data_IF_516295657023
#
_entry.id   IF_516295657023
#
_cell.length_a   1.000
_cell.length_b   1.000
_cell.length_c   1.000
_cell.angle_alpha   90.00
_cell.angle_beta   90.00
_cell.angle_gamma   90.00
#
_symmetry.space_group_name_H-M   'P 1'
#
loop_
_entity.id
_entity.type
_entity.pdbx_description
1 polymer ?
#
# COMPACT_ATOMS: atom_id res chain seq x y z
N UNK A 1 26.61 -1.46 -43.59
CA UNK A 1 26.92 0.54 -43.03
C UNK A 1 27.04 -0.14 -41.52
N UNK A 2 28.06 0.68 -40.99
CA UNK A 2 28.42 -0.33 -39.64
C UNK A 2 28.11 1.38 -38.48
N UNK A 3 27.30 1.40 -37.79
CA UNK A 3 27.05 2.40 -36.96
C UNK A 3 28.02 2.39 -35.60
N UNK A 4 28.74 3.24 -35.36
CA UNK A 4 29.61 2.82 -34.16
C UNK A 4 29.02 4.11 -33.50
N UNK A 5 28.14 3.58 -31.93
CA UNK A 5 27.28 4.66 -31.34
C UNK A 5 28.16 4.76 -30.14
N UNK A 6 28.43 6.35 -29.90
CA UNK A 6 29.29 6.50 -28.74
C UNK A 6 28.78 6.52 -27.33
N UNK A 7 29.70 5.68 -26.24
CA UNK A 7 29.70 6.28 -24.82
C UNK A 7 29.63 7.29 -24.41
N UNK A 8 28.50 7.84 -23.89
CA UNK A 8 29.23 9.08 -23.29
C UNK A 8 28.86 8.74 -21.20
N UNK A 9 30.32 8.69 -21.27
CA UNK A 9 30.30 8.87 -19.22
C UNK A 9 30.04 10.07 -18.62
N UNK A 10 28.86 10.46 -18.13
CA UNK A 10 28.52 11.67 -16.92
C UNK A 10 28.96 11.27 -15.76
N UNK A 11 30.52 11.92 -15.91
CA UNK A 11 31.26 11.73 -14.08
C UNK A 11 30.15 12.89 -13.67
N UNK A 12 28.85 12.76 -12.22
CA UNK A 12 28.60 13.49 -11.58
C UNK A 12 29.53 14.06 -10.30
N UNK A 13 30.41 15.13 -10.44
CA UNK A 13 30.80 15.20 -8.89
C UNK A 13 30.07 16.16 -8.10
N UNK A 14 29.45 15.67 -7.35
CA UNK A 14 28.69 16.08 -5.83
C UNK A 14 29.84 16.62 -5.02
N UNK A 15 29.69 18.53 -5.25
CA UNK A 15 30.61 18.87 -4.02
C UNK A 15 30.09 19.23 -2.84
N UNK A 16 29.79 19.13 -1.72
CA UNK A 16 29.54 18.73 -0.25
C UNK A 16 29.40 20.35 0.66
N UNK A 17 28.17 21.04 0.47
CA UNK A 17 28.51 22.36 1.72
C UNK A 17 28.29 21.90 2.89
N UNK A 18 28.83 21.63 3.67
CA UNK A 18 28.83 21.72 5.08
C UNK A 18 28.78 23.07 5.71
N UNK A 19 27.31 23.34 6.10
CA UNK A 19 27.11 24.67 6.80
C UNK A 19 26.74 24.46 8.00
N UNK A 20 27.37 24.65 8.97
CA UNK A 20 26.94 24.75 10.38
C UNK A 20 26.90 26.43 10.46
N UNK A 21 25.70 27.01 10.91
CA UNK A 21 25.63 28.31 11.84
C UNK A 21 24.89 28.53 13.22
N UNK A 22 25.59 28.34 14.24
CA UNK A 22 24.42 28.29 15.37
C UNK A 22 24.29 30.15 15.67
N UNK A 23 23.14 29.83 15.70
CA UNK A 23 21.99 31.57 16.05
C UNK A 23 21.60 31.17 17.62
N UNK A 24 22.00 31.61 18.52
CA UNK A 24 21.39 32.09 19.88
C UNK A 24 20.22 32.46 20.21
N UNK A 25 19.67 31.98 21.41
CA UNK A 25 19.03 32.25 22.31
C UNK A 25 18.35 33.79 22.27
N UNK A 26 17.04 34.33 22.01
CA UNK A 26 16.17 35.23 22.33
C UNK A 26 15.08 34.83 23.27
N UNK A 27 15.02 35.04 24.33
CA UNK A 27 13.67 34.74 25.10
C UNK A 27 12.34 35.89 24.95
N UNK A 28 11.72 35.99 24.38
CA UNK A 28 10.43 36.90 24.23
C UNK A 28 10.18 36.98 25.85
N UNK A 29 10.12 38.55 26.42
CA UNK A 29 8.96 38.66 27.96
C UNK A 29 7.53 38.37 28.12
N UNK A 30 7.38 37.86 29.00
CA UNK A 30 6.51 37.57 29.94
C UNK A 30 5.25 38.46 29.39
N UNK A 31 4.53 38.10 28.26
CA UNK A 31 2.62 38.74 27.84
C UNK A 31 1.29 37.98 28.92
N UNK A 32 0.78 39.03 29.40
CA UNK A 32 0.02 39.05 30.70
C UNK A 32 -0.85 38.18 30.07
N UNK A 33 -1.46 36.97 30.55
CA UNK A 33 -2.42 36.43 31.02
C UNK A 33 -3.74 37.06 30.73
N UNK A 34 -4.49 37.75 29.73
CA UNK A 34 -6.01 37.41 29.29
C UNK A 34 -6.71 36.20 29.40
N UNK A 35 -7.17 35.58 30.48
CA UNK A 35 -8.11 34.63 30.36
C UNK A 35 -9.13 34.66 29.42
N UNK A 36 -9.44 33.76 28.32
CA UNK A 36 -10.31 33.92 27.62
C UNK A 36 -11.08 32.74 28.49
N UNK A 37 -12.66 33.54 28.62
CA UNK A 37 -14.11 32.98 29.21
C UNK A 37 -14.03 31.73 28.11
N UNK A 38 -13.28 30.45 28.79
CA UNK A 38 -13.83 29.17 28.16
C UNK A 38 -15.01 28.41 28.14
N UNK A 39 -15.79 29.15 27.23
CA UNK A 39 -17.21 28.37 26.81
C UNK A 39 -16.49 27.02 26.25
N UNK A 40 -17.74 26.00 26.96
CA UNK A 40 -17.07 25.01 26.24
C UNK A 40 -17.45 24.39 25.17
N UNK A 41 -16.49 24.57 24.08
CA UNK A 41 -16.68 24.15 22.75
C UNK A 41 -17.15 22.90 22.94
N UNK A 42 -18.34 22.36 22.60
CA UNK A 42 -19.38 21.15 22.38
C UNK A 42 -18.01 20.88 21.43
N UNK A 43 -17.79 19.10 21.54
CA UNK A 43 -16.83 18.18 20.96
C UNK A 43 -17.04 18.14 19.03
N UNK A 44 -16.75 18.81 18.34
CA UNK A 44 -16.86 18.56 16.52
C UNK A 44 -17.02 17.37 16.71
N UNK A 45 -18.03 16.50 16.39
CA UNK A 45 -17.96 15.24 16.44
C UNK A 45 -17.54 15.02 14.61
N UNK A 46 -16.45 14.33 14.47
CA UNK A 46 -15.87 14.62 13.56
C UNK A 46 -16.48 13.09 12.61
N UNK A 47 -17.54 13.31 11.79
CA UNK A 47 -18.77 12.28 11.03
C UNK A 47 -17.22 11.50 10.49
N UNK A 48 -17.07 10.46 10.76
CA UNK A 48 -15.58 9.91 9.92
C UNK A 48 -16.80 9.27 8.66
N UNK A 49 -16.45 9.64 7.57
CA UNK A 49 -16.68 8.93 6.35
C UNK A 49 -16.29 7.84 6.16
N UNK A 50 -17.90 6.36 6.38
CA UNK A 50 -17.37 5.26 6.39
C UNK A 50 -17.49 5.41 4.66
N UNK A 51 -16.68 4.71 4.43
CA UNK A 51 -16.51 4.74 2.62
C UNK A 51 -16.85 3.24 2.04
N UNK A 52 -17.97 3.08 1.32
CA UNK A 52 -18.63 1.92 0.41
C UNK A 52 -17.66 1.35 -0.55
N UNK A 53 -16.28 0.97 -0.02
CA UNK A 53 -15.07 0.08 -1.01
C UNK A 53 -15.66 -0.76 -2.38
N UNK A 54 -16.68 -1.50 -1.61
CA UNK A 54 -17.29 -2.86 -2.49
C UNK A 54 -18.05 -1.64 -3.25
N UNK A 55 -18.93 -1.11 -3.16
CA UNK A 55 -19.80 -0.45 -4.18
C UNK A 55 -18.95 0.70 -5.35
N UNK A 56 -17.97 1.07 -4.38
CA UNK A 56 -17.08 2.21 -5.38
C UNK A 56 -16.11 1.27 -6.62
N UNK A 57 -15.70 -0.52 -6.13
CA UNK A 57 -15.17 -1.18 -6.77
C UNK A 57 -16.20 -1.89 -7.97
N UNK A 58 -16.87 -1.88 -7.57
CA UNK A 58 -18.37 -2.40 -8.43
C UNK A 58 -18.91 -1.19 -10.04
N UNK A 59 -18.61 -0.23 -9.16
CA UNK A 59 -19.12 1.17 -10.00
C UNK A 59 -17.41 1.41 -10.70
N UNK A 60 -16.31 1.53 -10.68
CA UNK A 60 -15.16 1.24 -11.21
C UNK A 60 -14.86 -0.20 -12.30
N UNK A 61 -15.35 -1.30 -12.29
CA UNK A 61 -15.38 -2.71 -12.43
C UNK A 61 -14.23 -3.02 -12.31
N UNK A 62 -13.82 -3.21 -10.92
CA UNK A 62 -12.69 -3.69 -10.49
C UNK A 62 -13.12 -4.65 -9.66
N UNK A 63 -14.11 -5.22 -9.73
CA UNK A 63 -14.88 -6.58 -9.27
C UNK A 63 -14.06 -7.98 -9.76
N UNK A 64 -13.10 -8.13 -10.21
CA UNK A 64 -12.51 -9.36 -10.88
C UNK A 64 -12.70 -10.62 -9.87
N UNK A 65 -12.90 -11.46 -10.52
CA UNK A 65 -13.03 -13.18 -9.70
C UNK A 65 -11.66 -13.22 -9.24
N UNK A 66 -11.36 -13.59 -7.78
CA UNK A 66 -10.39 -13.95 -6.70
C UNK A 66 -8.67 -14.72 -7.38
N UNK A 67 -9.26 -15.35 -8.67
CA UNK A 67 -8.34 -16.16 -9.80
C UNK A 67 -7.63 -15.57 -10.54
N UNK A 68 -7.92 -13.98 -10.90
CA UNK A 68 -7.65 -13.20 -12.06
C UNK A 68 -6.29 -12.47 -10.93
N UNK A 69 -5.12 -13.35 -10.71
CA UNK A 69 -4.43 -12.21 -9.90
C UNK A 69 -3.94 -11.22 -10.33
N UNK A 70 -3.18 -10.40 -9.90
CA UNK A 70 -2.30 -9.01 -9.90
C UNK A 70 -2.82 -7.97 -9.82
N UNK A 71 -2.69 -7.13 -10.17
CA UNK A 71 -3.00 -5.38 -9.65
C UNK A 71 -3.74 -4.47 -11.00
N UNK A 72 -4.44 -4.20 -10.03
CA UNK A 72 -5.61 -3.26 -10.75
C UNK A 72 -5.89 -1.89 -9.78
N UNK A 73 -5.76 -1.01 -10.62
CA UNK A 73 -5.59 -0.01 -10.05
C UNK A 73 -6.68 1.30 -11.10
N UNK A 74 -7.56 2.11 -10.71
CA UNK A 74 -8.44 2.93 -11.65
C UNK A 74 -8.70 4.60 -10.82
N UNK A 75 -8.87 5.49 -11.23
CA UNK A 75 -8.83 6.95 -10.26
C UNK A 75 -10.25 7.23 -10.73
N UNK A 76 -10.80 7.76 -9.45
CA UNK A 76 -11.81 8.43 -9.45
C UNK A 76 -11.92 9.53 -8.93
N UNK A 77 -13.24 10.74 -9.04
CA UNK A 77 -13.34 11.94 -8.27
C UNK A 77 -14.28 11.55 -7.13
N UNK A 78 -14.40 11.99 -5.84
CA UNK A 78 -14.75 11.72 -5.04
C UNK A 78 -16.26 12.49 -4.66
N UNK A 79 -16.29 13.50 -5.37
CA UNK A 79 -17.96 14.27 -5.26
C UNK A 79 -18.50 13.86 -6.45
N UNK A 80 -18.20 13.20 -7.34
CA UNK A 80 -18.40 12.03 -8.63
C UNK A 80 -19.32 10.72 -8.31
N UNK A 81 -18.62 9.96 -6.83
CA UNK A 81 -19.21 8.62 -6.74
C UNK A 81 -20.07 8.48 -5.90
N UNK A 82 -20.28 9.10 -4.70
CA UNK A 82 -21.33 9.31 -3.67
C UNK A 82 -21.28 8.24 -2.49
N UNK A 83 -20.25 7.34 -2.77
CA UNK A 83 -19.92 5.80 -2.03
C UNK A 83 -18.94 6.38 -0.69
N UNK A 84 -19.54 7.47 0.15
CA UNK A 84 -19.56 7.78 1.14
C UNK A 84 -18.55 9.29 1.34
N UNK A 85 -18.44 9.57 0.18
CA UNK A 85 -17.91 10.92 0.05
C UNK A 85 -18.90 11.80 -0.54
N UNK A 86 -18.53 13.31 0.46
CA UNK A 86 -19.56 14.06 0.01
C UNK A 86 -19.50 14.90 -1.27
N UNK A 87 -20.63 14.71 -2.14
CA UNK A 87 -20.92 15.80 -3.41
C UNK A 87 -20.30 17.11 -3.69
N UNK A 88 -20.15 17.73 -2.54
CA UNK A 88 -20.49 18.65 -2.66
C UNK A 88 -18.80 19.70 -1.80
N UNK A 89 -18.07 18.61 -0.73
CA UNK A 89 -17.18 18.94 0.17
C UNK A 89 -15.91 18.26 -0.39
N UNK A 90 -14.66 18.32 -0.22
CA UNK A 90 -13.14 17.83 -0.82
C UNK A 90 -12.93 17.23 -1.62
N UNK A 91 -13.50 17.70 -2.80
CA UNK A 91 -13.42 16.93 -3.97
C UNK A 91 -11.90 16.69 -4.61
N UNK A 92 -11.22 15.78 -4.43
CA UNK A 92 -10.23 16.04 -5.06
C UNK A 92 -10.48 14.09 -5.88
N UNK A 93 -9.23 13.97 -7.01
CA UNK A 93 -8.77 12.80 -7.67
C UNK A 93 -8.52 11.76 -6.66
N UNK A 94 -8.34 10.22 -6.16
CA UNK A 94 -7.98 9.29 -5.73
C UNK A 94 -7.92 8.56 -6.55
N UNK A 95 -6.82 7.29 -6.07
CA UNK A 95 -6.35 6.12 -6.77
C UNK A 95 -7.35 5.33 -5.94
N UNK A 96 -7.98 4.01 -6.49
CA UNK A 96 -8.95 2.76 -5.74
C UNK A 96 -8.09 1.73 -6.54
N UNK A 97 -7.28 0.89 -5.62
CA UNK A 97 -6.64 0.09 -6.28
C UNK A 97 -7.09 -1.78 -5.70
N UNK A 98 -7.00 -2.46 -6.51
CA UNK A 98 -7.23 -4.01 -5.93
C UNK A 98 -5.86 -4.34 -6.53
N UNK A 99 -5.47 -5.82 -5.48
CA UNK A 99 -4.55 -6.58 -5.92
C UNK A 99 -4.96 -7.78 -5.58
N UNK A 100 -5.17 -8.70 -6.36
CA UNK A 100 -5.71 -10.00 -6.15
C UNK A 100 -4.30 -11.03 -6.08
N UNK A 101 -4.27 -11.87 -5.08
CA UNK A 101 -2.85 -12.53 -4.68
C UNK A 101 -3.43 -13.86 -4.33
N UNK A 102 -2.56 -14.58 -4.60
CA UNK A 102 -2.66 -16.19 -4.42
C UNK A 102 -1.26 -16.33 -2.91
N UNK A 103 -1.51 -16.72 -1.88
CA UNK A 103 0.02 -17.15 -1.19
C UNK A 103 -0.28 -18.91 -0.74
N UNK A 104 0.87 -19.06 -1.25
CA UNK A 104 0.87 -20.53 -0.76
C UNK A 104 2.92 -20.94 -0.32
N UNK A 105 2.92 -21.64 0.14
CA UNK A 105 3.82 -22.39 1.34
C UNK A 105 4.88 -24.00 0.50
N UNK A 106 5.83 -24.43 0.62
CA UNK A 106 6.82 -24.80 0.31
C UNK A 106 7.35 -25.45 1.60
N UNK A 107 6.84 -26.97 1.56
CA UNK A 107 6.93 -27.52 2.84
C UNK A 107 8.90 -28.08 2.88
N UNK A 108 8.98 -27.92 2.05
CA UNK A 108 10.41 -29.04 1.64
C UNK A 108 11.49 -27.63 1.25
N UNK A 109 12.82 -28.06 2.08
CA UNK A 109 13.81 -27.40 2.02
C UNK A 109 15.21 -28.09 0.87
N UNK A 110 14.36 -28.94 0.14
CA UNK A 110 14.76 -29.80 -0.77
C UNK A 110 16.04 -28.87 -1.74
N UNK A 111 17.03 -29.50 -2.06
CA UNK A 111 18.00 -29.48 -3.08
C UNK A 111 17.38 -28.75 -4.37
N UNK A 112 17.70 -27.44 -4.94
CA UNK A 112 16.93 -26.94 -6.32
C UNK A 112 16.93 -27.69 -7.35
N UNK A 113 17.03 -29.25 -7.40
CA UNK A 113 17.16 -29.87 -8.66
C UNK A 113 16.19 -30.06 -9.11
N UNK A 114 14.60 -29.90 -8.44
CA UNK A 114 13.99 -30.37 -8.92
C UNK A 114 12.33 -28.85 -9.61
N UNK A 115 12.25 -29.28 -10.72
CA UNK A 115 11.08 -27.95 -10.92
C UNK A 115 9.98 -28.58 -9.82
N UNK A 116 10.07 -27.23 -9.57
CA UNK A 116 8.68 -26.88 -8.12
C UNK A 116 7.48 -26.55 -9.24
N UNK A 117 6.04 -27.42 -8.83
CA UNK A 117 4.94 -27.61 -9.53
C UNK A 117 4.25 -27.25 -8.60
N UNK A 118 2.78 -27.12 -8.94
CA UNK A 118 1.72 -26.54 -8.30
C UNK A 118 1.41 -27.68 -7.00
N UNK A 119 1.65 -29.07 -7.52
CA UNK A 119 1.50 -29.99 -6.47
C UNK A 119 1.78 -29.66 -5.28
N UNK A 120 3.66 -29.39 -5.04
CA UNK A 120 4.47 -29.22 -4.42
C UNK A 120 3.98 -28.59 -3.12
N UNK A 121 3.06 -27.27 -3.59
CA UNK A 121 3.06 -25.98 -2.62
C UNK A 121 1.88 -26.35 -2.16
N UNK A 122 1.13 -26.16 -0.88
CA UNK A 122 0.13 -25.88 -0.38
C UNK A 122 -0.12 -24.56 0.01
N UNK A 123 -1.53 -24.46 0.09
CA UNK A 123 -2.14 -23.31 -0.39
C UNK A 123 -2.34 -22.76 1.36
N UNK A 124 -1.83 -21.08 1.90
CA UNK A 124 -1.90 -21.08 2.86
C UNK A 124 -3.35 -20.07 3.28
N UNK A 125 -4.30 -21.37 4.32
CA UNK A 125 -5.75 -21.01 4.22
C UNK A 125 -5.95 -19.84 5.19
N UNK A 126 -7.04 -19.71 5.46
CA UNK A 126 -7.95 -18.58 6.24
C UNK A 126 -6.67 -17.60 7.41
N UNK A 127 -5.80 -17.54 6.45
CA UNK A 127 -4.79 -17.00 7.22
C UNK A 127 -5.10 -15.18 7.37
N UNK A 128 -4.96 -14.60 8.63
CA UNK A 128 -4.97 -12.65 7.93
C UNK A 128 -3.11 -12.53 7.85
N UNK A 129 -3.75 -12.03 6.29
CA UNK A 129 -2.21 -11.51 5.94
C UNK A 129 -2.29 -9.82 6.05
N UNK A 130 -1.38 -9.19 7.04
CA UNK A 130 -1.11 -8.19 6.91
C UNK A 130 -0.42 -7.45 5.68
N UNK A 131 -0.93 -6.44 5.58
CA UNK A 131 -0.14 -5.50 4.46
C UNK A 131 0.11 -4.07 4.85
N UNK A 132 1.24 -3.40 3.90
CA UNK A 132 1.82 -2.41 3.93
C UNK A 132 2.07 -1.80 2.35
N UNK A 133 1.38 -0.92 2.12
CA UNK A 133 1.53 -0.47 0.88
C UNK A 133 2.06 1.32 0.93
N UNK A 134 2.88 1.79 0.91
CA UNK A 134 3.46 2.57 1.34
C UNK A 134 3.51 3.39 2.24
N UNK A 135 2.19 4.03 2.67
CA UNK A 135 1.35 5.11 3.42
C UNK A 135 0.36 4.41 3.37
N UNK A 136 -0.21 3.54 3.42
CA UNK A 136 -1.21 2.93 3.43
C UNK A 136 -1.19 1.17 3.64
N UNK A 137 -2.01 0.93 5.10
CA UNK A 137 -2.06 -0.52 5.68
C UNK A 137 -3.36 -1.07 6.03
N UNK A 138 -3.16 -2.73 5.88
CA UNK A 138 -4.30 -3.34 6.34
C UNK A 138 -4.43 -4.27 6.92
N UNK A 139 -5.87 -5.28 6.83
CA UNK A 139 -5.92 -6.59 6.54
C UNK A 139 -6.68 -7.07 5.89
N UNK A 140 -5.74 -8.08 4.86
CA UNK A 140 -6.98 -9.48 4.17
C UNK A 140 -6.60 -10.94 4.63
N UNK A 141 -7.92 -11.41 4.58
CA UNK A 141 -7.95 -12.72 4.55
C UNK A 141 -7.84 -13.65 3.44
N UNK A 142 -7.13 -15.00 3.67
CA UNK A 142 -7.48 -15.93 2.54
C UNK A 142 -7.88 -16.48 2.51
N UNK A 143 -8.81 -17.44 1.32
CA UNK A 143 -9.74 -18.68 1.04
C UNK A 143 -8.75 -19.82 1.73
N UNK A 144 -9.99 -20.77 1.29
CA UNK A 144 -9.44 -22.52 0.91
C UNK A 144 -8.06 -22.90 -0.14
N UNK A 145 -8.34 -21.58 -1.05
CA UNK A 145 -7.06 -22.03 -2.13
C UNK A 145 -6.13 -20.62 -2.13
N UNK A 146 -6.23 -20.29 -0.83
CA UNK A 146 -5.12 -19.15 -1.08
C UNK A 146 -5.02 -18.08 -1.30
N UNK A 147 -6.21 -17.76 -2.04
CA UNK A 147 -6.49 -16.33 -2.82
C UNK A 147 -7.20 -15.76 -1.55
N UNK A 148 -6.29 -14.15 -1.47
CA UNK A 148 -6.85 -12.97 -0.85
C UNK A 148 -6.91 -11.81 -1.79
N UNK A 149 -7.46 -10.56 -1.22
CA UNK A 149 -8.07 -9.19 -2.16
C UNK A 149 -7.10 -7.97 -1.30
N UNK A 150 -6.03 -7.55 -1.58
CA UNK A 150 -5.98 -6.02 -1.06
C UNK A 150 -6.86 -4.96 -1.43
N UNK A 151 -7.71 -3.96 -1.01
CA UNK A 151 -8.39 -3.18 -1.37
C UNK A 151 -8.14 -1.88 -0.54
N UNK A 152 -7.75 -0.95 -1.56
CA UNK A 152 -7.15 0.16 -1.07
C UNK A 152 -7.65 1.63 -1.83
N UNK A 153 -7.39 2.67 -0.99
CA UNK A 153 -7.62 3.81 -1.57
C UNK A 153 -6.75 4.90 -1.24
N UNK A 154 -5.87 6.05 -1.95
CA UNK A 154 -4.98 6.49 -2.27
C UNK A 154 -4.88 7.82 -2.76
N UNK A 155 -4.08 9.20 -2.20
CA UNK A 155 -4.00 10.13 -2.61
C UNK A 155 -3.30 9.86 -4.03
N UNK A 156 -1.89 8.89 -4.29
CA UNK A 156 -1.44 8.55 -5.07
C UNK A 156 -1.13 7.40 -6.02
N UNK A 157 -0.92 7.20 -7.33
CA UNK A 157 -0.89 5.84 -7.54
C UNK A 157 0.44 5.00 -6.79
N UNK A 158 -0.46 3.81 -6.68
CA UNK A 158 0.42 2.70 -6.00
C UNK A 158 1.56 1.86 -6.58
N UNK A 159 1.33 1.79 -8.21
CA UNK A 159 1.96 0.70 -9.03
C UNK A 159 3.36 0.62 -8.79
N UNK A 160 4.20 1.45 -8.66
CA UNK A 160 5.52 0.70 -8.65
C UNK A 160 6.17 0.70 -7.35
N UNK A 161 4.72 0.64 -6.00
CA UNK A 161 5.40 1.07 -4.78
C UNK A 161 5.42 -0.68 -4.19
N UNK A 162 6.98 -0.29 -3.07
CA UNK A 162 6.55 -1.66 -2.02
C UNK A 162 5.63 -2.15 -0.93
N UNK A 163 5.21 -3.52 -1.84
CA UNK A 163 4.41 -4.17 -1.03
C UNK A 163 4.81 -4.70 -0.09
N UNK A 164 4.37 -4.57 1.54
CA UNK A 164 4.69 -5.68 2.40
C UNK A 164 3.82 -6.50 2.79
N UNK A 165 4.31 -7.84 2.65
CA UNK A 165 2.97 -8.67 3.29
C UNK A 165 3.51 -9.63 4.01
N UNK A 166 2.74 -9.66 5.19
CA UNK A 166 2.68 -10.85 6.41
C UNK A 166 1.83 -11.55 7.30
N UNK A 167 2.12 -12.94 7.29
CA UNK A 167 1.49 -13.70 8.27
C UNK A 167 2.24 -14.06 9.45
N UNK A 168 1.67 -14.28 10.60
CA UNK A 168 2.10 -13.91 11.63
C UNK A 168 3.45 -13.07 12.02
N UNK A 169 4.55 -13.67 12.59
CA UNK A 169 5.75 -12.81 12.74
C UNK A 169 6.42 -12.66 11.49
N UNK A 170 6.52 -13.15 10.03
CA UNK A 170 6.81 -13.43 9.25
C UNK A 170 6.47 -12.12 7.99
N UNK A 171 7.37 -11.68 6.82
CA UNK A 171 7.03 -11.21 6.23
C UNK A 171 8.15 -10.45 4.36
N UNK A 172 7.34 -10.35 3.88
CA UNK A 172 8.09 -10.19 2.95
C UNK A 172 7.69 -8.99 2.27
N UNK A 173 8.69 -8.61 0.92
CA UNK A 173 8.60 -7.73 0.51
C UNK A 173 8.55 -7.86 -0.86
N UNK A 174 7.84 -7.17 -1.97
CA UNK A 174 7.61 -7.33 -3.38
C UNK A 174 7.34 -5.58 -4.42
N UNK A 175 6.95 -5.60 -5.48
CA UNK A 175 6.44 -4.43 -6.19
C UNK A 175 5.01 -5.12 -6.32
N UNK A 176 3.98 -3.51 -5.83
CA UNK A 176 2.82 -4.02 -6.10
C UNK A 176 2.34 -4.62 -7.63
N UNK A 177 2.85 -4.24 -8.43
CA UNK A 177 2.42 -4.59 -9.63
C UNK A 177 3.01 -5.96 -10.10
N UNK A 178 4.12 -6.53 -9.34
CA UNK A 178 4.80 -8.24 -9.99
C UNK A 178 4.16 -8.93 -9.28
N UNK A 179 3.04 -8.69 -8.17
CA UNK A 179 2.47 -9.99 -7.47
C UNK A 179 1.23 -10.28 -8.01
N UNK A 180 1.89 -11.73 -7.62
CA UNK A 180 0.27 -12.53 -8.67
C UNK A 180 0.10 -14.09 -7.76
N UNK A 181 1.06 -14.53 -7.51
CA UNK A 181 1.74 -16.10 -6.86
C UNK A 181 2.67 -15.49 -5.61
N UNK A 182 2.62 -15.83 -4.47
CA UNK A 182 3.45 -15.91 -3.62
C UNK A 182 3.80 -16.76 -2.88
N UNK A 183 4.83 -17.49 -3.25
CA UNK A 183 5.66 -18.98 -2.50
C UNK A 183 6.45 -18.54 -1.46
N UNK A 184 6.00 -18.76 -0.07
CA UNK A 184 6.68 -18.30 1.00
C UNK A 184 7.52 -19.46 1.28
N UNK A 185 8.59 -19.64 2.44
CA UNK A 185 9.26 -20.24 3.12
C UNK A 185 8.27 -21.09 4.11
N UNK A 186 9.10 -22.23 4.66
CA UNK A 186 8.66 -23.40 5.59
C UNK A 186 7.85 -22.30 6.66
N UNK A 187 8.64 -21.42 7.52
CA UNK A 187 8.33 -21.13 8.22
C UNK A 187 6.69 -20.65 8.27
N UNK A 188 6.08 -20.18 7.20
CA UNK A 188 4.82 -19.42 6.98
C UNK A 188 3.78 -20.97 6.91
N UNK A 189 4.36 -22.39 6.81
CA UNK A 189 3.26 -23.10 6.64
C UNK A 189 2.97 -23.50 7.40
N UNK A 190 1.07 -23.83 8.03
CA UNK A 190 0.60 -24.62 9.11
C UNK A 190 1.20 -25.87 9.38
#
# INVERSE_FOLDING_TARGET
MKNLGLSLSFIFLFAGCAGKSVSERQSPPAQRNTTPTNLPSAPIEKNEEVIDVVSLQKYLRMDYPKEKLGYSEKTFNTCDVGFGYSNTQNCRRLYSISIYFQVKCRQSEGTINTILTDADLTPIESSNVRWVLKNVEGLSSTDSFGYGQIQAISTQSQRQQRLRLGIGNNFLYMRASDITKVVTPKDWCP
#
